data_IF_676431485541
#
_entry.id   IF_676431485541
#
_cell.length_a   1.000
_cell.length_b   1.000
_cell.length_c   1.000
_cell.angle_alpha   90.00
_cell.angle_beta   90.00
_cell.angle_gamma   90.00
#
_symmetry.space_group_name_H-M   'P 1'
#
loop_
_entity.id
_entity.type
_entity.pdbx_description
1 polymer ?
#
# COMPACT_ATOMS: atom_id res chain seq x y z
N UNK A 1 64.66 -2.95 -26.54
CA UNK A 1 63.68 -3.98 -27.19
C UNK A 1 62.80 -3.61 -25.85
N UNK A 2 61.86 -3.05 -25.93
CA UNK A 2 60.03 -2.48 -25.03
C UNK A 2 59.43 -3.64 -25.65
N UNK A 3 58.63 -4.21 -24.15
CA UNK A 3 57.61 -5.01 -24.05
C UNK A 3 56.90 -4.58 -23.04
N UNK A 4 55.79 -3.32 -23.67
CA UNK A 4 54.97 -2.76 -23.13
C UNK A 4 53.99 -3.97 -22.61
N UNK A 5 53.76 -3.98 -21.00
CA UNK A 5 52.45 -4.53 -20.49
C UNK A 5 51.22 -4.24 -20.63
N UNK A 6 50.43 -4.51 -21.42
CA UNK A 6 49.26 -4.24 -21.02
C UNK A 6 48.21 -4.38 -20.30
N UNK A 7 47.73 -3.81 -19.29
CA UNK A 7 46.58 -4.08 -18.52
C UNK A 7 45.52 -3.83 -19.35
N UNK A 8 44.42 -5.14 -18.97
CA UNK A 8 43.38 -5.22 -19.62
C UNK A 8 42.65 -5.71 -17.72
N UNK A 9 42.13 -3.86 -17.50
CA UNK A 9 41.06 -3.84 -16.46
C UNK A 9 39.74 -4.53 -17.04
N UNK A 10 39.34 -5.35 -16.11
CA UNK A 10 38.25 -6.35 -16.31
C UNK A 10 36.96 -5.43 -15.62
N UNK A 11 36.63 -4.76 -16.24
CA UNK A 11 35.04 -4.12 -15.69
C UNK A 11 34.24 -5.09 -15.38
N UNK A 12 34.34 -5.25 -14.18
CA UNK A 12 32.67 -6.17 -13.68
C UNK A 12 31.79 -5.57 -14.00
N UNK A 13 30.84 -5.70 -14.82
CA UNK A 13 29.41 -5.15 -14.38
C UNK A 13 28.73 -6.00 -13.43
N UNK A 14 28.48 -5.09 -12.18
CA UNK A 14 27.53 -6.58 -11.58
C UNK A 14 26.45 -5.50 -12.18
N UNK A 15 25.60 -6.92 -12.29
CA UNK A 15 24.53 -6.90 -12.93
C UNK A 15 23.49 -6.95 -11.59
N UNK A 16 23.20 -5.96 -10.94
CA UNK A 16 22.24 -5.99 -9.81
C UNK A 16 20.44 -6.44 -10.41
N UNK A 17 20.50 -7.88 -9.96
CA UNK A 17 19.62 -8.75 -10.09
C UNK A 17 18.40 -8.09 -8.83
N UNK A 18 17.58 -7.49 -9.51
CA UNK A 18 16.40 -6.82 -8.68
C UNK A 18 15.92 -8.26 -8.12
N UNK A 19 16.16 -8.69 -7.12
CA UNK A 19 15.43 -10.21 -6.19
C UNK A 19 14.04 -9.37 -6.50
N UNK A 20 13.43 -10.23 -7.01
CA UNK A 20 11.94 -10.82 -7.41
C UNK A 20 11.00 -11.24 -5.77
N UNK A 21 11.56 -10.03 -5.28
CA UNK A 21 10.51 -10.18 -4.02
C UNK A 21 9.57 -11.07 -4.37
N UNK A 22 9.03 -12.23 -3.75
CA UNK A 22 7.76 -12.68 -3.75
C UNK A 22 6.77 -12.40 -2.50
N UNK A 23 5.87 -11.11 -3.34
CA UNK A 23 4.96 -10.23 -1.94
C UNK A 23 4.20 -11.08 -1.48
N UNK A 24 4.65 -11.70 -0.38
CA UNK A 24 3.55 -12.27 0.60
C UNK A 24 2.07 -11.63 0.82
N UNK A 25 1.61 -12.31 0.61
CA UNK A 25 0.03 -11.24 0.12
C UNK A 25 -0.58 -11.35 1.89
N UNK A 26 -0.06 -12.31 2.62
CA UNK A 26 -0.55 -12.06 3.93
C UNK A 26 0.55 -12.68 5.33
N UNK A 27 0.20 -11.79 6.11
CA UNK A 27 1.39 -11.53 7.66
C UNK A 27 0.62 -11.73 8.11
N UNK A 28 0.91 -12.12 9.63
CA UNK A 28 0.95 -12.07 10.89
C UNK A 28 0.71 -10.09 11.28
N UNK A 29 -0.20 -9.68 11.52
CA UNK A 29 -0.58 -7.96 11.89
C UNK A 29 0.60 -7.58 13.62
N UNK A 30 0.94 -6.68 13.24
CA UNK A 30 1.75 -5.43 13.59
C UNK A 30 1.24 -5.56 15.59
N UNK A 31 1.81 -5.68 16.14
CA UNK A 31 1.20 -5.55 18.21
C UNK A 31 0.79 -4.28 17.82
N UNK A 32 0.65 -3.21 17.05
CA UNK A 32 0.20 -1.83 17.02
C UNK A 32 -1.44 -2.21 15.86
N UNK A 33 -1.31 -2.81 15.33
CA UNK A 33 -2.84 -2.97 14.27
C UNK A 33 -3.52 -4.48 15.31
N UNK A 34 -2.86 -5.29 15.98
CA UNK A 34 -3.40 -6.15 16.64
C UNK A 34 -4.42 -5.36 17.62
N UNK A 35 -3.68 -4.03 18.60
CA UNK A 35 -4.63 -3.35 19.55
C UNK A 35 -5.50 -2.71 19.14
N UNK A 36 -5.28 -1.86 17.82
CA UNK A 36 -6.58 -1.04 17.25
C UNK A 36 -7.26 -2.19 16.69
N UNK A 37 -7.77 -3.25 16.05
CA UNK A 37 -8.06 -4.13 15.97
C UNK A 37 -9.23 -5.13 16.81
N UNK A 38 -8.42 -5.21 18.18
CA UNK A 38 -9.53 -5.57 19.03
C UNK A 38 -10.22 -4.66 19.58
N UNK A 39 -10.04 -3.21 20.11
CA UNK A 39 -9.82 -2.21 21.15
C UNK A 39 -11.40 -1.73 19.69
N UNK A 40 -11.23 -2.10 18.75
CA UNK A 40 -12.60 -1.32 17.65
C UNK A 40 -13.87 -2.18 18.19
N UNK A 41 -13.14 -3.89 17.78
CA UNK A 41 -14.20 -5.07 17.90
C UNK A 41 -14.78 -5.40 18.64
N UNK A 42 -14.11 -4.84 20.24
CA UNK A 42 -14.67 -5.18 21.75
C UNK A 42 -15.41 -3.81 22.13
N UNK A 43 -15.02 -2.71 21.70
CA UNK A 43 -15.72 -1.40 22.55
C UNK A 43 -16.94 -0.99 21.48
N UNK A 44 -16.44 -0.74 20.05
CA UNK A 44 -16.77 -0.51 19.36
C UNK A 44 -18.07 -0.71 18.16
N UNK A 45 -18.05 -2.43 18.39
CA UNK A 45 -18.38 -2.90 17.33
C UNK A 45 -20.32 -2.88 17.44
N UNK A 46 -21.35 -1.51 16.66
CA UNK A 46 -22.25 -1.55 16.83
C UNK A 46 -22.40 0.22 17.63
N UNK A 47 -21.59 0.76 17.53
CA UNK A 47 -21.69 2.26 18.44
C UNK A 47 -20.96 2.92 16.60
N UNK A 48 -21.45 4.26 16.67
CA UNK A 48 -21.77 5.14 15.63
C UNK A 48 -20.32 5.56 15.87
N UNK A 49 -19.54 5.19 17.32
CA UNK A 49 -18.00 6.07 17.44
C UNK A 49 -17.06 5.11 16.60
N UNK A 50 -16.50 6.61 15.93
CA UNK A 50 -15.39 6.11 14.70
C UNK A 50 -14.00 6.59 15.89
N UNK A 51 -14.02 6.49 16.65
CA UNK A 51 -12.20 7.06 17.65
C UNK A 51 -10.92 7.00 16.62
N UNK A 52 -10.69 5.95 15.57
CA UNK A 52 -9.46 5.94 14.87
C UNK A 52 -9.57 6.33 13.72
N UNK A 53 -10.40 6.96 13.23
CA UNK A 53 -10.85 7.83 12.06
C UNK A 53 -9.78 9.15 11.81
N UNK A 54 -8.94 9.28 10.77
CA UNK A 54 -8.56 10.15 10.40
C UNK A 54 -8.97 10.89 9.33
N UNK A 55 -9.35 12.41 10.02
CA UNK A 55 -10.01 13.40 8.95
C UNK A 55 -8.99 14.69 8.20
N UNK A 56 -8.56 14.47 7.40
CA UNK A 56 -7.53 15.87 6.93
C UNK A 56 -8.27 16.29 5.45
N UNK A 57 -9.29 17.72 5.59
CA UNK A 57 -9.15 18.23 4.99
C UNK A 57 -8.71 19.12 4.16
N UNK A 58 -8.80 19.62 3.03
CA UNK A 58 -8.33 20.07 2.35
C UNK A 58 -8.58 20.97 1.65
N UNK A 59 -8.36 22.39 1.38
CA UNK A 59 -8.99 23.80 0.98
C UNK A 59 -8.12 24.25 0.05
N UNK A 60 -8.54 24.12 -1.55
CA UNK A 60 -7.96 25.16 -2.75
C UNK A 60 -8.62 26.37 -2.31
N UNK A 61 -7.27 27.09 -2.20
CA UNK A 61 -7.69 28.98 -1.72
C UNK A 61 -7.91 29.62 -3.42
N UNK A 62 -7.10 29.05 -4.29
CA UNK A 62 -6.87 29.76 -5.56
C UNK A 62 -7.03 28.77 -7.11
N UNK A 63 -7.42 29.10 -8.02
CA UNK A 63 -7.31 28.02 -9.12
C UNK A 63 -8.88 27.39 -9.00
N UNK A 64 -8.77 26.10 -10.28
CA UNK A 64 -9.55 25.00 -10.21
C UNK A 64 -8.92 23.87 -10.11
N UNK A 65 -9.38 22.98 -9.26
CA UNK A 65 -9.34 21.66 -9.81
C UNK A 65 -10.05 20.18 -10.33
N UNK A 66 -9.84 19.72 -10.89
CA UNK A 66 -10.42 18.68 -12.22
C UNK A 66 -10.86 17.58 -11.32
N UNK A 67 -11.90 17.34 -10.77
CA UNK A 67 -12.20 16.38 -9.67
C UNK A 67 -11.49 14.63 -10.68
N UNK A 68 -11.93 14.32 -11.69
CA UNK A 68 -11.24 14.01 -12.22
C UNK A 68 -9.86 13.24 -12.37
N UNK A 69 -9.20 14.10 -12.42
CA UNK A 69 -7.79 14.12 -12.01
C UNK A 69 -7.15 14.20 -10.58
N UNK A 70 -7.71 14.67 -9.59
CA UNK A 70 -8.10 14.03 -8.17
C UNK A 70 -8.53 12.87 -8.16
N UNK A 71 -9.30 12.27 -9.00
CA UNK A 71 -9.52 10.74 -8.55
C UNK A 71 -8.85 9.91 -9.72
N UNK A 72 -8.14 10.14 -10.26
CA UNK A 72 -7.11 9.48 -10.71
C UNK A 72 -5.81 9.19 -9.81
N UNK A 73 -5.01 10.27 -9.12
CA UNK A 73 -3.72 11.06 -8.35
C UNK A 73 -4.31 9.99 -7.27
N UNK A 74 -5.38 9.64 -6.80
CA UNK A 74 -6.14 9.01 -5.38
C UNK A 74 -5.73 7.10 -6.13
N UNK A 75 -6.23 6.53 -6.80
CA UNK A 75 -6.00 5.34 -7.48
C UNK A 75 -4.28 5.06 -7.45
N UNK A 76 -3.86 6.38 -8.15
CA UNK A 76 -2.36 6.22 -8.27
C UNK A 76 -1.69 5.89 -6.86
N UNK A 77 -2.21 6.48 -5.83
CA UNK A 77 -1.71 6.11 -4.62
C UNK A 77 -1.87 4.73 -3.99
N UNK A 78 -3.39 4.91 -4.16
CA UNK A 78 -3.73 3.31 -3.88
C UNK A 78 -2.63 2.47 -4.33
N UNK A 79 -2.56 2.42 -5.47
CA UNK A 79 -1.70 1.65 -6.05
C UNK A 79 -0.31 1.12 -5.66
N UNK A 80 0.05 2.20 -5.50
CA UNK A 80 1.46 2.64 -4.82
C UNK A 80 1.75 2.05 -3.72
N UNK A 81 0.65 2.35 -2.90
CA UNK A 81 0.98 1.91 -1.35
C UNK A 81 0.27 0.39 -0.62
N UNK A 82 0.80 -0.29 -0.66
CA UNK A 82 -0.02 -1.87 -0.02
C UNK A 82 -0.67 -1.27 1.56
N UNK A 83 -0.27 -0.25 2.15
CA UNK A 83 -1.22 -0.02 3.13
C UNK A 83 -2.48 0.37 3.00
N UNK A 84 -2.81 0.92 2.07
CA UNK A 84 -4.08 1.34 1.58
C UNK A 84 -5.25 0.27 0.98
N UNK A 85 -4.38 -0.97 0.78
CA UNK A 85 -5.10 -2.13 0.53
C UNK A 85 -4.72 -3.13 1.18
N UNK A 86 -4.30 -2.74 2.33
CA UNK A 86 -4.58 -3.86 3.33
C UNK A 86 -5.65 -4.27 4.87
N UNK A 87 -6.16 -5.12 4.31
CA UNK A 87 -7.15 -5.62 5.28
C UNK A 87 -6.79 -5.98 6.31
N UNK A 88 -7.20 -5.99 7.44
CA UNK A 88 -7.02 -6.60 9.14
C UNK A 88 -8.50 -7.44 9.13
N UNK A 89 -7.57 -8.80 9.95
CA UNK A 89 -8.93 -9.83 10.28
C UNK A 89 -8.49 -10.98 11.13
N UNK A 90 -9.15 -11.59 11.57
CA UNK A 90 -9.14 -12.45 12.65
C UNK A 90 -8.96 -13.57 11.69
N UNK A 91 -8.54 -14.28 11.43
CA UNK A 91 -7.54 -16.05 11.18
C UNK A 91 -8.36 -17.00 11.70
N UNK A 92 -8.97 -17.83 12.18
CA UNK A 92 -9.75 -18.68 12.95
C UNK A 92 -8.76 -19.98 12.88
N UNK A 93 -8.17 -20.52 12.02
CA UNK A 93 -7.37 -21.48 11.45
C UNK A 93 -6.18 -21.06 12.52
N UNK A 94 -5.77 -20.40 12.47
CA UNK A 94 -4.30 -19.58 13.32
C UNK A 94 -4.42 -19.08 14.43
N UNK A 95 -5.75 -18.76 15.03
CA UNK A 95 -5.86 -18.24 16.13
C UNK A 95 -5.48 -16.63 16.05
N UNK A 96 -5.16 -16.12 15.22
CA UNK A 96 -3.99 -14.86 15.12
C UNK A 96 -5.00 -13.55 14.44
N UNK A 97 -4.47 -12.45 14.64
CA UNK A 97 -5.37 -11.09 13.55
C UNK A 97 -3.92 -11.27 12.62
N UNK A 98 -4.04 -11.14 11.70
CA UNK A 98 -3.41 -10.98 10.23
C UNK A 98 -3.89 -10.08 9.58
N UNK A 99 -2.73 -9.48 8.46
CA UNK A 99 -2.90 -8.65 7.72
C UNK A 99 -2.42 -9.20 5.96
N UNK A 100 -4.03 -8.94 5.25
CA UNK A 100 -4.11 -9.41 3.78
C UNK A 100 -4.38 -8.09 2.94
N UNK A 101 -2.90 -8.15 2.07
CA UNK A 101 -2.94 -7.09 0.96
C UNK A 101 -3.76 -7.71 -0.30
N UNK A 102 -4.96 -7.16 -0.98
CA UNK A 102 -5.55 -7.42 -1.78
C UNK A 102 -4.90 -7.01 -2.99
N UNK A 103 -5.40 -7.88 -3.97
CA UNK A 103 -4.58 -7.62 -5.23
C UNK A 103 -4.92 -6.05 -5.82
N UNK A 104 -3.93 -5.97 -7.12
CA UNK A 104 -4.75 -4.69 -7.61
C UNK A 104 -5.62 -5.34 -8.99
N UNK A 105 -7.18 -5.08 -9.26
CA UNK A 105 -7.19 -5.65 -10.01
C UNK A 105 -7.91 -4.48 -10.82
N UNK A 106 -7.78 -4.29 -12.02
CA UNK A 106 -8.81 -3.49 -12.82
C UNK A 106 -9.98 -2.29 -12.05
N UNK A 107 -10.61 -3.45 -11.92
CA UNK A 107 -12.21 -3.22 -11.78
C UNK A 107 -12.60 -2.27 -10.78
N UNK A 108 -11.70 -2.62 -9.69
CA UNK A 108 -11.89 -2.00 -8.05
C UNK A 108 -12.17 -0.65 -7.76
N UNK A 109 -11.41 0.07 -8.46
CA UNK A 109 -11.32 2.06 -8.52
C UNK A 109 -12.13 2.35 -9.75
N UNK A 110 -12.66 1.35 -10.51
CA UNK A 110 -13.51 2.27 -11.68
C UNK A 110 -15.26 3.12 -10.83
N UNK A 111 -14.62 4.20 -10.97
CA UNK A 111 -15.90 5.40 -10.34
C UNK A 111 -17.09 5.47 -11.17
N UNK A 112 -17.84 4.75 -11.35
CA UNK A 112 -19.28 5.41 -12.13
C UNK A 112 -19.71 6.68 -12.13
N UNK A 113 -19.60 7.66 -13.12
CA UNK A 113 -20.41 9.04 -13.10
C UNK A 113 -21.29 8.33 -13.13
N UNK A 114 -22.29 8.78 -11.68
CA UNK A 114 -23.56 9.47 -11.91
C UNK A 114 -23.53 11.02 -12.19
N UNK A 115 -24.14 10.59 -13.67
CA UNK A 115 -25.04 11.96 -13.91
C UNK A 115 -25.55 12.67 -13.30
N UNK A 116 -25.39 14.13 -12.51
CA UNK A 116 -26.64 15.41 -12.63
C UNK A 116 -26.81 14.73 -11.26
#
# INVERSE_FOLDING_TARGET
MFRTKKSTTATTEHKVQRLKISSRTEAVASSAQQRIYMHENLYFSGSDLSIYNSLVPLQIKRGSVSIEHIRSSLVSVIQQHTVLRTAICFNPMHNQIEQNIQPLTDDIYSFQHSQG
#
